data_IF_747053566901
#
_entry.id   IF_747053566901
#
_cell.length_a   1.000
_cell.length_b   1.000
_cell.length_c   1.000
_cell.angle_alpha   90.00
_cell.angle_beta   90.00
_cell.angle_gamma   90.00
#
_symmetry.space_group_name_H-M   'P 1'
#
loop_
_entity.id
_entity.type
_entity.pdbx_description
1 polymer ?
#
# COMPACT_ATOMS: atom_id res chain seq x y z
N UNK A 1 -16.80 -5.50 13.02
CA UNK A 1 -16.22 -4.51 12.31
C UNK A 1 -15.93 -3.15 13.74
N UNK A 2 -14.60 -2.10 13.33
CA UNK A 2 -14.68 -1.39 14.32
C UNK A 2 -16.00 -0.02 13.97
N UNK A 3 -15.44 0.82 14.83
CA UNK A 3 -16.91 2.11 14.85
C UNK A 3 -16.59 2.73 12.92
N UNK A 4 -15.50 2.70 12.58
CA UNK A 4 -14.85 3.32 11.34
C UNK A 4 -15.91 2.13 10.22
N UNK A 5 -15.60 0.59 10.40
CA UNK A 5 -16.27 0.22 9.39
C UNK A 5 -17.52 -0.30 9.74
N UNK A 6 -18.09 0.05 10.96
CA UNK A 6 -19.62 -0.08 10.87
C UNK A 6 -20.60 1.41 10.48
N UNK A 7 -19.97 2.51 10.26
CA UNK A 7 -19.94 3.49 9.43
C UNK A 7 -20.03 3.48 7.80
N UNK A 8 -19.32 3.15 8.14
CA UNK A 8 -19.32 2.31 6.28
C UNK A 8 -20.26 1.33 5.64
N UNK A 9 -20.46 0.86 6.66
CA UNK A 9 -22.00 0.05 6.53
C UNK A 9 -23.27 0.49 6.36
N UNK A 10 -23.15 1.10 7.16
CA UNK A 10 -25.07 1.62 7.53
C UNK A 10 -24.66 2.73 6.16
N UNK A 11 -23.92 3.54 6.04
CA UNK A 11 -23.91 4.70 4.79
C UNK A 11 -23.92 3.45 3.76
N UNK A 12 -22.92 2.93 3.01
CA UNK A 12 -23.09 1.80 1.79
C UNK A 12 -24.95 1.29 1.35
N UNK A 13 -25.36 0.81 2.92
CA UNK A 13 -26.76 0.40 2.91
C UNK A 13 -27.97 1.39 2.60
N UNK A 14 -27.88 2.64 3.52
CA UNK A 14 -28.25 3.43 2.54
C UNK A 14 -28.29 4.04 1.78
N UNK A 15 -27.44 3.89 0.60
CA UNK A 15 -26.91 4.54 -0.35
C UNK A 15 -27.72 3.45 -1.50
N UNK A 16 -27.62 1.87 -0.78
CA UNK A 16 -28.19 1.19 -2.07
C UNK A 16 -29.87 1.08 -2.14
N UNK A 17 -30.44 1.32 -0.73
CA UNK A 17 -31.60 1.26 -0.40
C UNK A 17 -32.12 2.83 -1.12
N UNK A 18 -30.86 3.67 -1.13
CA UNK A 18 -31.51 4.61 -2.19
C UNK A 18 -31.58 4.65 -4.34
N UNK A 19 -31.17 3.33 -4.06
CA UNK A 19 -31.00 2.66 -5.95
C UNK A 19 -29.49 3.23 -6.18
N UNK A 20 -28.50 3.29 -5.38
CA UNK A 20 -27.07 3.36 -5.72
C UNK A 20 -27.06 2.52 -6.13
N UNK A 21 -25.90 1.82 -7.51
CA UNK A 21 -25.19 1.10 -7.92
C UNK A 21 -23.73 0.98 -7.90
N UNK A 22 -23.25 2.40 -7.66
CA UNK A 22 -22.06 2.83 -7.47
C UNK A 22 -21.81 3.21 -5.80
N UNK A 23 -20.54 3.06 -5.42
CA UNK A 23 -19.70 3.28 -4.08
C UNK A 23 -18.29 3.71 -3.74
N UNK A 24 -17.79 4.91 -3.39
CA UNK A 24 -16.33 4.93 -3.19
C UNK A 24 -16.47 4.79 -1.47
N UNK A 25 -15.51 4.16 -0.95
CA UNK A 25 -14.60 3.84 0.15
C UNK A 25 -13.27 4.82 0.17
N UNK A 26 -13.22 6.07 0.24
CA UNK A 26 -12.14 6.43 0.50
C UNK A 26 -11.25 6.74 1.81
N UNK A 27 -10.12 5.86 2.38
CA UNK A 27 -9.89 5.47 3.17
C UNK A 27 -8.16 5.51 3.72
N UNK A 28 -7.29 5.76 4.53
CA UNK A 28 -5.86 6.10 4.28
C UNK A 28 -5.42 4.54 4.61
N UNK A 29 -4.22 4.43 4.09
CA UNK A 29 -3.56 3.09 3.71
C UNK A 29 -3.48 2.60 5.63
N UNK A 30 -3.90 1.33 5.54
CA UNK A 30 -3.46 0.65 6.84
C UNK A 30 -4.71 0.83 8.14
N UNK A 31 -5.71 1.37 7.70
CA UNK A 31 -6.95 1.84 8.01
C UNK A 31 -8.06 0.34 8.33
N UNK A 32 -7.67 -0.53 7.43
CA UNK A 32 -8.34 -1.60 6.95
C UNK A 32 -9.35 -1.75 6.10
N UNK A 33 -9.35 -1.33 5.20
CA UNK A 33 -10.18 -1.24 3.80
C UNK A 33 -10.47 -2.60 3.48
N UNK A 34 -9.68 -3.60 3.24
CA UNK A 34 -10.10 -4.96 3.25
C UNK A 34 -11.23 -5.23 4.35
N UNK A 35 -10.53 -5.30 5.26
CA UNK A 35 -11.93 -5.83 6.10
C UNK A 35 -12.61 -5.25 6.01
N UNK A 36 -13.32 -3.77 5.77
CA UNK A 36 -14.30 -3.14 5.76
C UNK A 36 -14.87 -3.79 4.74
N UNK A 37 -14.50 -4.24 3.68
CA UNK A 37 -14.96 -4.68 2.77
C UNK A 37 -15.75 -5.64 2.70
N UNK A 38 -14.60 -6.58 3.53
CA UNK A 38 -15.40 -7.82 3.66
C UNK A 38 -16.88 -7.89 4.41
N UNK A 39 -16.77 -7.23 5.96
CA UNK A 39 -17.90 -6.81 6.77
C UNK A 39 -18.81 -6.36 5.96
N UNK A 40 -18.90 -5.08 5.19
CA UNK A 40 -20.08 -5.02 4.08
C UNK A 40 -20.81 -6.05 3.29
N UNK A 41 -20.26 -7.04 2.96
CA UNK A 41 -20.30 -7.57 1.61
C UNK A 41 -20.72 -8.86 2.66
N UNK A 42 -20.59 -9.28 3.85
CA UNK A 42 -21.06 -10.23 4.91
C UNK A 42 -22.19 -9.60 5.43
N UNK A 43 -22.47 -8.38 5.99
CA UNK A 43 -23.67 -7.66 6.74
C UNK A 43 -24.93 -7.56 5.54
N UNK A 44 -24.36 -6.98 4.37
CA UNK A 44 -25.65 -6.62 2.88
C UNK A 44 -26.22 -8.01 2.38
N UNK A 45 -25.08 -9.37 2.39
CA UNK A 45 -25.49 -10.76 2.26
C UNK A 45 -25.04 -10.65 1.14
N UNK A 46 -24.32 -10.12 0.13
CA UNK A 46 -23.82 -10.39 -1.16
C UNK A 46 -23.52 -11.58 -1.05
N UNK A 47 -24.00 -12.65 -2.18
CA UNK A 47 -23.38 -13.86 -2.54
C UNK A 47 -22.39 -14.38 -3.40
N UNK A 48 -22.33 -13.70 -4.30
CA UNK A 48 -21.37 -13.60 -5.63
C UNK A 48 -20.60 -12.53 -5.72
N UNK A 49 -19.36 -12.83 -5.36
CA UNK A 49 -18.52 -11.43 -5.30
C UNK A 49 -17.45 -11.45 -6.08
N UNK A 50 -16.82 -10.44 -6.85
CA UNK A 50 -15.50 -10.35 -7.54
C UNK A 50 -14.47 -9.15 -7.09
N UNK A 51 -13.68 -9.21 -6.44
CA UNK A 51 -12.20 -8.59 -5.87
C UNK A 51 -11.28 -8.25 -6.62
N UNK A 52 -11.51 -7.29 -7.51
CA UNK A 52 -10.08 -7.03 -7.95
C UNK A 52 -8.95 -6.13 -7.86
N UNK A 53 -7.88 -6.57 -8.28
CA UNK A 53 -6.85 -5.83 -7.87
C UNK A 53 -5.69 -5.64 -8.31
N UNK A 54 -4.43 -5.00 -8.38
CA UNK A 54 -3.12 -4.88 -9.44
C UNK A 54 -2.08 -6.48 -9.59
N UNK A 55 -1.88 -7.10 -8.07
CA UNK A 55 -1.30 -7.45 -8.12
C UNK A 55 -1.67 -9.09 -7.39
N UNK A 56 -1.50 -10.22 -7.65
CA UNK A 56 -1.82 -11.39 -7.55
C UNK A 56 -1.58 -11.91 -5.60
N UNK A 57 -0.19 -11.54 -5.13
CA UNK A 57 -0.02 -11.42 -3.84
C UNK A 57 -1.33 -10.50 -3.34
N UNK A 58 -1.48 -9.42 -3.40
CA UNK A 58 -3.23 -8.66 -2.79
C UNK A 58 -3.80 -9.49 -2.89
N UNK A 59 -4.66 -10.05 -4.49
CA UNK A 59 -5.57 -10.86 -4.08
C UNK A 59 -5.57 -12.40 -3.21
N UNK A 60 -4.20 -12.88 -2.80
CA UNK A 60 -3.83 -13.92 -1.92
C UNK A 60 -4.30 -13.48 -0.62
N UNK A 61 -3.79 -12.35 -0.31
CA UNK A 61 -4.37 -11.31 1.17
C UNK A 61 -5.37 -11.04 1.29
N UNK A 62 -6.19 -11.19 0.25
CA UNK A 62 -7.51 -10.39 0.19
C UNK A 62 -8.28 -11.59 0.64
N UNK A 63 -7.91 -12.40 -0.04
CA UNK A 63 -8.93 -13.80 0.09
C UNK A 63 -8.55 -14.09 1.55
N UNK A 64 -7.44 -13.98 1.97
CA UNK A 64 -7.47 -14.54 3.33
C UNK A 64 -8.07 -13.75 4.50
N UNK A 65 -8.10 -12.43 4.40
CA UNK A 65 -8.74 -10.80 5.20
C UNK A 65 -10.20 -11.39 5.12
N UNK A 66 -11.08 -11.98 4.33
CA UNK A 66 -12.12 -12.39 3.57
C UNK A 66 -12.20 -13.27 4.45
N UNK A 67 -11.34 -14.71 4.45
CA UNK A 67 -11.58 -15.73 4.70
C UNK A 67 -11.94 -15.86 6.20
N UNK A 68 -11.18 -14.83 7.08
CA UNK A 68 -10.92 -14.46 8.93
C UNK A 68 -12.27 -13.81 8.96
N UNK A 69 -13.25 -13.16 8.04
CA UNK A 69 -13.79 -12.23 8.28
C UNK A 69 -15.53 -13.53 8.51
N UNK A 70 -15.59 -14.11 7.43
CA UNK A 70 -16.42 -15.26 6.91
C UNK A 70 -16.19 -16.36 7.87
N UNK A 71 -15.36 -16.73 8.54
CA UNK A 71 -15.28 -18.26 9.19
C UNK A 71 -15.53 -19.27 8.52
N UNK A 72 -15.25 -19.36 7.39
CA UNK A 72 -15.45 -20.81 6.76
C UNK A 72 -17.01 -20.13 6.36
N UNK A 73 -17.63 -19.93 6.27
CA UNK A 73 -19.29 -19.59 5.89
C UNK A 73 -19.62 -19.84 4.53
N UNK A 74 -18.64 -19.33 3.69
CA UNK A 74 -18.56 -19.42 2.06
C UNK A 74 -17.56 -19.70 1.02
N UNK A 75 -17.18 -19.80 0.32
CA UNK A 75 -16.36 -20.42 -0.56
C UNK A 75 -15.43 -19.66 -1.26
N UNK A 76 -13.88 -18.95 -0.92
CA UNK A 76 -13.24 -18.29 -1.76
C UNK A 76 -12.56 -18.67 -2.39
N UNK A 77 -11.74 -18.20 -4.12
CA UNK A 77 -11.01 -19.20 -4.55
C UNK A 77 -10.34 -17.85 -5.45
N UNK A 78 -8.98 -18.14 -5.65
CA UNK A 78 -8.19 -17.30 -6.71
C UNK A 78 -8.39 -17.58 -8.42
N UNK A 79 -8.94 -16.16 -8.91
CA UNK A 79 -8.58 -16.26 -10.68
C UNK A 79 -7.70 -15.65 -11.24
N UNK A 80 -6.47 -16.14 -11.65
CA UNK A 80 -5.16 -15.55 -11.89
C UNK A 80 -4.74 -16.30 -13.04
N UNK A 81 -3.69 -15.95 -13.26
CA UNK A 81 -3.28 -15.95 -14.46
C UNK A 81 -2.50 -17.73 -14.17
N UNK A 82 -1.85 -17.89 -12.74
CA UNK A 82 -1.58 -19.44 -12.47
C UNK A 82 -2.31 -20.17 -11.76
N UNK A 83 -3.89 -19.44 -11.05
CA UNK A 83 -4.35 -20.08 -10.21
C UNK A 83 -5.76 -20.18 -10.90
N UNK A 84 -6.80 -21.07 -11.41
CA UNK A 84 -7.63 -21.04 -11.44
C UNK A 84 -9.22 -21.99 -10.36
N UNK A 85 -9.14 -21.12 -9.55
CA UNK A 85 -10.42 -21.94 -8.43
C UNK A 85 -11.82 -21.39 -8.25
N UNK A 86 -12.31 -22.38 -8.11
CA UNK A 86 -13.96 -21.99 -8.09
C UNK A 86 -14.36 -21.41 -6.44
N UNK A 87 -15.28 -20.39 -6.87
CA UNK A 87 -15.80 -20.12 -5.54
C UNK A 87 -16.82 -18.63 -5.58
N UNK A 88 -17.62 -18.50 -4.11
CA UNK A 88 -18.67 -17.01 -4.71
C UNK A 88 -18.16 -16.28 -4.12
N UNK A 89 -16.53 -16.13 -3.92
CA UNK A 89 -15.79 -15.18 -3.81
C UNK A 89 -14.51 -15.19 -4.66
N UNK A 90 -14.54 -14.40 -5.65
CA UNK A 90 -13.42 -14.86 -6.47
C UNK A 90 -12.43 -13.40 -6.51
N UNK A 91 -11.00 -13.52 -6.17
CA UNK A 91 -10.34 -13.17 -5.87
C UNK A 91 -8.96 -12.52 -7.64
N UNK A 92 -9.18 -11.56 -7.91
CA UNK A 92 -8.27 -11.71 -9.72
C UNK A 92 -7.38 -10.30 -9.53
N UNK A 93 -6.80 -10.33 -10.43
CA UNK A 93 -5.94 -9.29 -10.83
C UNK A 93 -6.50 -8.79 -12.09
N UNK A 94 -6.44 -7.64 -12.19
CA UNK A 94 -7.15 -6.45 -13.61
C UNK A 94 -6.26 -6.88 -14.78
N UNK A 95 -5.31 -7.31 -14.78
CA UNK A 95 -4.84 -7.91 -15.97
C UNK A 95 -4.96 -9.51 -16.12
N UNK A 96 -5.59 -10.17 -15.37
CA UNK A 96 -6.54 -11.54 -15.61
C UNK A 96 -7.72 -11.34 -15.84
N UNK A 97 -8.67 -10.72 -15.36
CA UNK A 97 -10.14 -10.31 -15.68
C UNK A 97 -10.57 -9.58 -17.14
N UNK A 98 -9.42 -8.91 -17.38
CA UNK A 98 -9.84 -7.71 -18.17
C UNK A 98 -9.58 -8.72 -19.79
N UNK A 99 -8.96 -9.70 -19.47
CA UNK A 99 -8.65 -10.61 -21.09
C UNK A 99 -9.84 -11.24 -21.68
N UNK A 100 -10.33 -10.56 -22.63
CA UNK A 100 -11.67 -11.23 -23.26
C UNK A 100 -12.35 -12.65 -22.69
N UNK A 101 -11.22 -13.79 -23.36
CA UNK A 101 -11.46 -15.39 -22.88
C UNK A 101 -11.67 -15.68 -21.27
N UNK A 102 -11.06 -14.67 -20.69
CA UNK A 102 -11.26 -14.85 -19.15
C UNK A 102 -12.61 -14.19 -18.76
N UNK A 103 -12.92 -12.99 -18.95
CA UNK A 103 -13.97 -11.75 -18.70
C UNK A 103 -15.38 -12.77 -19.69
N UNK A 104 -15.30 -13.56 -20.70
CA UNK A 104 -16.40 -13.86 -20.77
C UNK A 104 -16.82 -15.11 -20.11
N UNK A 105 -15.41 -16.17 -19.37
CA UNK A 105 -15.97 -17.15 -18.59
C UNK A 105 -17.30 -16.81 -17.96
N UNK A 106 -17.68 -15.92 -17.25
CA UNK A 106 -19.02 -15.18 -16.43
C UNK A 106 -20.10 -14.42 -17.38
N UNK A 107 -21.09 -14.49 -16.98
CA UNK A 107 -22.25 -13.98 -17.77
C UNK A 107 -21.79 -12.21 -17.32
N UNK A 108 -22.61 -11.67 -17.79
CA UNK A 108 -22.57 -9.95 -16.90
C UNK A 108 -23.37 -10.01 -15.62
N UNK A 109 -23.97 -10.75 -15.75
CA UNK A 109 -24.75 -10.27 -14.27
C UNK A 109 -24.33 -11.84 -13.23
N UNK A 110 -23.34 -12.03 -13.79
CA UNK A 110 -22.89 -13.10 -13.02
C UNK A 110 -22.61 -13.31 -11.16
N UNK A 111 -21.68 -12.03 -11.23
CA UNK A 111 -21.63 -10.90 -9.78
C UNK A 111 -22.61 -9.96 -9.36
N UNK A 112 -22.99 -10.41 -8.31
CA UNK A 112 -24.02 -9.24 -7.20
C UNK A 112 -23.07 -7.88 -6.71
N UNK A 113 -21.69 -7.88 -6.25
CA UNK A 113 -21.15 -7.06 -5.65
C UNK A 113 -19.59 -7.55 -6.63
N UNK A 114 -18.99 -5.65 -7.12
CA UNK A 114 -17.70 -5.70 -7.62
C UNK A 114 -17.24 -5.37 -7.35
N UNK A 115 -15.52 -5.29 -6.39
CA UNK A 115 -15.25 -4.36 -5.56
C UNK A 115 -13.44 -4.28 -6.22
N UNK A 116 -13.62 -2.87 -6.66
CA UNK A 116 -11.98 -2.89 -7.17
C UNK A 116 -11.19 -1.82 -6.37
N UNK A 117 -10.19 -2.94 -5.62
CA UNK A 117 -8.46 -1.74 -5.28
C UNK A 117 -8.10 -1.03 -5.76
N UNK A 118 -7.69 0.07 -5.08
CA UNK A 118 -6.78 0.86 -5.53
C UNK A 118 -7.38 1.85 -7.21
N UNK A 119 -8.80 1.82 -6.96
CA UNK A 119 -9.68 2.42 -8.17
C UNK A 119 -9.43 3.82 -8.67
N UNK A 120 -8.18 4.68 -7.79
CA UNK A 120 -7.79 5.70 -8.93
C UNK A 120 -6.95 5.19 -9.92
N UNK A 121 -6.71 3.78 -10.30
CA UNK A 121 -6.08 3.57 -11.21
C UNK A 121 -7.19 3.55 -12.65
N UNK A 122 -8.24 3.36 -12.29
CA UNK A 122 -9.61 3.39 -13.16
C UNK A 122 -9.79 3.68 -14.48
N UNK A 123 -9.08 4.70 -14.48
CA UNK A 123 -8.85 5.24 -15.92
C UNK A 123 -8.23 4.56 -17.44
N UNK A 124 -7.95 3.40 -17.60
CA UNK A 124 -7.46 2.69 -18.10
C UNK A 124 -8.38 1.78 -18.74
N UNK A 125 -7.85 1.72 -20.42
CA UNK A 125 -9.01 1.13 -20.94
C UNK A 125 -9.41 -0.14 -20.78
N UNK A 126 -8.47 -0.78 -19.30
CA UNK A 126 -9.00 -2.32 -19.24
C UNK A 126 -10.07 -2.18 -17.74
N UNK A 127 -10.08 -1.05 -17.30
CA UNK A 127 -10.94 -0.88 -16.34
C UNK A 127 -12.15 -0.60 -16.94
N UNK A 128 -12.40 0.70 -18.09
CA UNK A 128 -13.26 1.04 -18.68
C UNK A 128 -14.25 -0.41 -19.29
N UNK A 129 -13.58 -1.64 -20.02
CA UNK A 129 -13.75 -3.38 -20.24
C UNK A 129 -15.05 -3.87 -19.52
N UNK A 130 -14.49 -3.56 -18.26
CA UNK A 130 -14.59 -4.56 -17.48
C UNK A 130 -16.09 -3.63 -16.80
N UNK A 131 -16.29 -2.59 -16.84
CA UNK A 131 -17.31 -1.01 -16.39
C UNK A 131 -18.64 -1.97 -17.32
N UNK A 132 -17.82 -1.75 -18.86
CA UNK A 132 -18.92 -1.89 -20.34
C UNK A 132 -19.91 -3.55 -20.08
N UNK A 133 -18.49 -4.31 -19.76
CA UNK A 133 -19.49 -5.92 -19.93
C UNK A 133 -20.13 -6.36 -18.67
N UNK A 134 -19.73 -6.17 -17.15
CA UNK A 134 -20.30 -6.70 -15.81
C UNK A 134 -21.40 -5.66 -15.86
N UNK A 135 -22.29 -6.39 -14.69
CA UNK A 135 -23.92 -5.41 -14.47
C UNK A 135 -24.09 -5.85 -13.06
N UNK A 136 -23.23 -6.02 -12.27
CA UNK A 136 -23.75 -6.17 -10.77
C UNK A 136 -24.48 -5.05 -10.08
N UNK A 137 -25.00 -5.83 -8.94
CA UNK A 137 -25.87 -4.52 -8.30
C UNK A 137 -24.67 -3.66 -7.26
N UNK A 138 -23.85 -4.02 -7.42
CA UNK A 138 -22.72 -2.82 -6.47
C UNK A 138 -21.55 -2.80 -7.10
N UNK A 139 -21.28 -2.05 -7.63
CA UNK A 139 -19.96 -1.34 -7.75
C UNK A 139 -19.40 -0.74 -6.49
N UNK A 140 -18.13 -1.17 -5.93
CA UNK A 140 -17.48 -0.44 -5.19
C UNK A 140 -15.80 -0.43 -5.07
N UNK A 141 -15.96 0.81 -5.27
CA UNK A 141 -14.37 1.22 -5.73
C UNK A 141 -13.98 1.67 -4.07
N UNK A 142 -12.50 1.16 -4.25
CA UNK A 142 -11.57 1.63 -2.78
C UNK A 142 -10.62 2.24 -3.44
N UNK A 143 -9.77 3.24 -2.23
CA UNK A 143 -8.60 4.15 -2.82
C UNK A 143 -8.50 4.92 -1.33
N UNK A 144 -6.66 4.81 -1.46
CA UNK A 144 -6.47 5.64 -0.09
C UNK A 144 -6.30 7.08 -0.39
N UNK A 145 -6.30 7.31 -1.70
CA UNK A 145 -5.71 8.51 -2.73
C UNK A 145 -6.57 8.75 -4.12
N UNK A 146 -8.23 8.96 -3.85
CA UNK A 146 -9.20 9.43 -5.08
C UNK A 146 -8.67 10.44 -5.94
N UNK A 147 -7.31 11.50 -5.40
CA UNK A 147 -7.02 12.63 -6.27
C UNK A 147 -5.47 11.91 -7.39
N UNK A 148 -6.14 12.22 -8.95
CA UNK A 148 -5.21 12.04 -9.67
C UNK A 148 -4.32 13.36 -10.15
N UNK A 149 -3.38 12.79 -11.01
CA UNK A 149 -2.61 14.02 -11.64
C UNK A 149 -3.10 14.18 -13.10
N UNK A 150 -3.79 13.42 -13.48
CA UNK A 150 -4.45 13.12 -15.29
C UNK A 150 -5.63 13.53 -15.40
N UNK A 151 -6.23 14.63 -14.46
CA UNK A 151 -7.65 14.92 -15.05
C UNK A 151 -8.86 14.18 -14.66
N UNK A 152 -8.31 12.65 -14.88
CA UNK A 152 -9.70 11.29 -14.60
C UNK A 152 -10.21 11.80 -12.92
N UNK A 153 -11.57 11.90 -13.45
CA UNK A 153 -12.51 11.79 -12.09
C UNK A 153 -13.28 10.84 -11.87
N UNK A 154 -12.42 10.06 -10.31
CA UNK A 154 -12.80 8.63 -10.07
C UNK A 154 -14.28 9.17 -8.98
N UNK A 155 -14.32 10.38 -8.92
CA UNK A 155 -16.11 10.18 -7.95
C UNK A 155 -16.85 10.68 -9.04
N UNK A 156 -16.58 10.94 -10.36
CA UNK A 156 -17.72 10.89 -11.50
C UNK A 156 -18.21 9.51 -11.70
N UNK A 157 -16.93 8.55 -11.79
CA UNK A 157 -17.17 7.10 -12.35
C UNK A 157 -17.90 6.35 -11.40
N UNK A 158 -18.05 7.16 -9.76
CA UNK A 158 -18.93 6.03 -9.14
C UNK A 158 -20.10 7.04 -8.60
N UNK A 159 -20.74 7.82 -9.50
CA UNK A 159 -21.84 9.02 -9.62
C UNK A 159 -21.80 9.77 -7.87
N UNK A 160 -20.30 10.52 -7.90
CA UNK A 160 -20.57 10.86 -6.61
C UNK A 160 -21.04 10.18 -5.25
N UNK A 161 -21.22 8.80 -5.19
CA UNK A 161 -21.51 8.18 -3.79
C UNK A 161 -20.19 7.31 -3.19
N UNK A 162 -20.22 8.38 -1.97
CA UNK A 162 -19.16 8.65 -0.85
C UNK A 162 -20.15 7.83 0.22
N UNK A 163 -19.65 6.30 0.43
CA UNK A 163 -19.87 5.47 1.31
C UNK A 163 -19.03 5.51 2.82
N UNK A 164 -17.68 6.14 2.77
CA UNK A 164 -17.21 6.61 3.99
C UNK A 164 -16.04 7.51 3.18
N UNK A 165 -15.78 8.45 4.17
CA UNK A 165 -14.25 8.67 3.81
C UNK A 165 -13.69 9.12 4.85
N UNK A 166 -12.31 9.02 4.94
CA UNK A 166 -11.51 9.06 6.27
C UNK A 166 -9.84 9.22 5.57
N UNK A 167 -9.26 10.23 5.79
CA UNK A 167 -7.82 11.03 5.61
C UNK A 167 -7.13 10.96 6.08
N UNK A 168 -5.44 10.60 6.26
CA UNK A 168 -5.02 10.09 6.90
C UNK A 168 -4.84 11.41 8.27
N UNK A 169 -4.78 12.69 8.32
CA UNK A 169 -4.93 13.08 9.31
C UNK A 169 -6.42 12.69 10.83
N UNK A 170 -7.83 12.24 9.93
CA UNK A 170 -8.16 11.87 10.45
C UNK A 170 -8.18 10.25 10.94
N UNK A 171 -7.82 9.40 10.48
CA UNK A 171 -7.52 8.54 11.18
C UNK A 171 -6.32 8.41 12.00
N UNK A 172 -5.53 8.73 11.88
CA UNK A 172 -4.33 9.52 13.04
C UNK A 172 -5.48 9.92 14.37
N UNK A 173 -6.08 10.82 14.19
CA UNK A 173 -6.88 11.12 15.27
C UNK A 173 -8.33 10.19 15.87
N UNK A 174 -8.53 9.71 15.31
CA UNK A 174 -9.78 8.47 15.37
C UNK A 174 -8.47 7.23 15.75
N UNK A 175 -7.35 7.47 16.40
CA UNK A 175 -6.67 6.15 16.58
C UNK A 175 -6.64 4.74 15.96
N UNK A 176 -7.15 4.74 14.50
CA UNK A 176 -6.88 3.96 13.44
C UNK A 176 -5.18 3.81 12.58
N UNK A 177 -4.56 4.35 13.25
CA UNK A 177 -3.31 4.51 13.08
C UNK A 177 -2.04 5.04 13.88
N UNK A 178 -1.26 4.18 13.57
CA UNK A 178 0.01 4.39 14.44
C UNK A 178 0.43 5.89 14.31
N UNK A 179 1.04 6.72 15.62
CA UNK A 179 1.19 8.25 15.28
C UNK A 179 3.02 7.76 14.76
N UNK A 180 3.09 9.28 14.31
CA UNK A 180 4.22 9.33 13.12
C UNK A 180 5.09 10.69 13.99
N UNK A 181 6.37 10.68 14.15
CA UNK A 181 7.24 11.80 13.72
C UNK A 181 8.01 12.03 12.33
N UNK A 182 7.25 13.11 11.58
CA UNK A 182 8.12 13.64 10.19
C UNK A 182 9.36 14.50 10.68
N UNK A 183 10.80 14.26 10.31
CA UNK A 183 11.64 14.71 9.83
C UNK A 183 12.06 15.05 8.51
N UNK A 184 12.15 16.20 8.34
CA UNK A 184 12.88 17.07 6.90
C UNK A 184 14.29 17.26 7.41
N UNK A 185 15.37 16.26 6.53
CA UNK A 185 16.47 16.46 6.71
C UNK A 185 17.36 16.89 5.49
N UNK A 186 18.17 18.54 5.71
CA UNK A 186 18.91 18.67 4.74
C UNK A 186 20.22 17.45 4.34
N UNK A 187 19.85 16.95 3.18
CA UNK A 187 21.41 15.79 2.83
C UNK A 187 22.62 16.34 2.52
N UNK A 188 23.63 16.31 2.41
CA UNK A 188 24.58 16.47 2.20
C UNK A 188 25.08 17.18 1.04
N UNK A 189 25.62 18.35 1.27
CA UNK A 189 26.26 19.22 -0.26
C UNK A 189 28.09 18.76 0.04
N UNK A 190 27.75 17.86 -0.57
CA UNK A 190 29.60 17.78 -1.03
C UNK A 190 29.96 18.76 -2.45
N UNK A 191 30.70 19.78 -2.24
CA UNK A 191 30.88 20.44 -3.32
C UNK A 191 30.71 20.35 -4.90
N UNK A 192 29.39 20.01 -4.85
CA UNK A 192 28.87 19.23 -6.14
C UNK A 192 27.95 20.60 -7.28
N UNK A 193 27.94 21.06 -8.45
CA UNK A 193 27.04 21.58 -9.24
C UNK A 193 25.88 20.74 -9.31
N UNK A 194 24.43 21.25 -9.23
CA UNK A 194 22.96 21.05 -9.44
C UNK A 194 23.11 19.57 -10.23
N UNK A 195 23.91 19.48 -11.47
CA UNK A 195 23.77 18.73 -12.00
C UNK A 195 23.95 17.08 -11.74
N UNK A 196 25.37 17.21 -10.69
CA UNK A 196 25.91 16.04 -9.84
C UNK A 196 25.12 15.63 -8.76
N UNK A 197 24.56 16.03 -7.93
CA UNK A 197 23.16 15.15 -7.24
C UNK A 197 22.50 14.22 -7.09
N UNK A 198 22.24 13.40 -8.61
CA UNK A 198 21.78 12.59 -9.35
C UNK A 198 23.08 11.67 -9.63
N UNK A 199 24.03 11.95 -9.62
CA UNK A 199 25.61 10.94 -9.75
C UNK A 199 25.28 10.33 -8.88
N UNK A 200 25.49 8.83 -9.37
CA UNK A 200 25.63 7.48 -8.47
C UNK A 200 26.73 7.65 -7.33
N UNK A 201 27.76 7.82 -7.55
CA UNK A 201 28.65 8.12 -6.65
C UNK A 201 28.58 9.27 -5.70
N UNK A 202 27.60 10.62 -5.67
CA UNK A 202 27.36 11.22 -4.51
C UNK A 202 26.70 10.45 -3.49
N UNK A 203 25.52 9.79 -4.22
CA UNK A 203 24.43 9.08 -3.97
C UNK A 203 24.62 7.74 -2.60
N UNK A 204 26.27 7.07 -3.16
CA UNK A 204 26.66 6.64 -2.27
C UNK A 204 28.08 7.03 -1.39
N UNK A 205 28.29 7.57 -1.64
CA UNK A 205 29.71 8.03 -1.28
C UNK A 205 29.50 8.36 0.66
N UNK A 206 30.76 8.03 1.28
CA UNK A 206 31.04 6.92 2.46
C UNK A 206 30.72 8.37 3.54
N UNK A 207 30.12 10.12 3.10
CA UNK A 207 30.12 11.12 3.89
C UNK A 207 28.75 10.54 4.03
N UNK A 208 28.31 10.74 2.82
CA UNK A 208 26.38 10.76 2.93
C UNK A 208 26.04 9.54 3.71
N UNK A 209 26.63 8.34 3.54
CA UNK A 209 26.44 6.95 4.55
C UNK A 209 26.46 7.53 6.08
N UNK A 210 27.57 7.94 6.12
CA UNK A 210 27.95 8.30 7.66
C UNK A 210 26.77 9.44 8.08
N UNK A 211 26.15 10.32 7.71
CA UNK A 211 25.55 11.59 7.85
C UNK A 211 23.72 10.24 7.96
N UNK A 212 23.25 10.03 6.97
CA UNK A 212 22.01 9.16 6.90
C UNK A 212 22.08 8.02 8.29
N UNK A 213 23.33 7.85 8.51
CA UNK A 213 23.31 6.95 9.71
C UNK A 213 23.03 7.73 10.82
N UNK A 214 24.23 8.79 11.38
CA UNK A 214 24.05 9.94 12.62
C UNK A 214 22.47 10.25 12.19
N UNK A 215 21.54 10.75 11.36
CA UNK A 215 20.55 10.90 11.15
C UNK A 215 19.69 10.20 12.02
N UNK A 216 19.24 8.78 11.49
CA UNK A 216 18.60 7.46 11.69
C UNK A 216 18.70 7.34 13.40
N UNK A 217 20.40 7.48 13.61
CA UNK A 217 20.81 7.25 15.13
C UNK A 217 19.64 8.58 16.14
N UNK A 218 20.06 9.64 15.52
CA UNK A 218 19.71 10.98 16.81
C UNK A 218 17.98 10.89 16.72
N UNK A 219 17.44 10.73 15.49
CA UNK A 219 16.13 10.31 15.66
C UNK A 219 15.90 9.42 16.51
N UNK A 220 16.45 8.03 16.26
CA UNK A 220 16.15 7.06 16.68
C UNK A 220 15.03 6.63 16.48
N UNK A 221 14.06 5.32 17.38
CA UNK A 221 12.82 4.67 16.83
C UNK A 221 12.17 4.22 18.29
N UNK A 222 10.94 3.40 17.90
CA UNK A 222 10.11 3.25 18.95
C UNK A 222 10.60 1.83 19.17
N UNK A 223 10.46 1.25 20.42
CA UNK A 223 10.70 -0.12 20.54
C UNK A 223 12.27 -0.63 20.80
N UNK A 224 12.29 -2.03 20.80
CA UNK A 224 13.75 -2.57 21.18
C UNK A 224 14.40 -2.48 20.35
N UNK A 225 14.22 -2.40 19.11
CA UNK A 225 15.35 -2.45 17.74
C UNK A 225 14.60 -1.64 16.47
N UNK A 226 15.72 -1.46 16.12
CA UNK A 226 15.00 -0.53 14.67
C UNK A 226 14.47 -1.78 13.50
N UNK A 227 13.70 -1.50 13.43
CA UNK A 227 12.84 -2.43 11.86
C UNK A 227 12.42 -1.23 11.15
N UNK A 228 13.60 -1.22 10.29
CA UNK A 228 13.47 0.38 9.35
C UNK A 228 13.23 -0.09 7.49
N UNK A 229 12.82 0.66 7.28
CA UNK A 229 12.58 0.82 5.41
C UNK A 229 13.47 2.28 4.93
N UNK A 230 14.13 1.86 4.24
CA UNK A 230 15.21 2.59 3.17
C UNK A 230 14.32 2.95 1.61
N UNK A 231 13.90 3.77 1.55
CA UNK A 231 13.63 4.43 -0.05
C UNK A 231 14.80 4.89 -0.85
N UNK A 232 15.06 4.20 -2.21
CA UNK A 232 16.01 4.50 -2.59
C UNK A 232 15.15 4.90 -4.40
N UNK A 233 16.05 5.67 -5.00
CA UNK A 233 15.90 5.92 -6.63
C UNK A 233 15.90 5.07 -7.31
N UNK A 234 17.35 3.67 -7.09
CA UNK A 234 17.62 2.72 -7.78
C UNK A 234 17.83 1.58 -7.14
N UNK A 235 18.06 0.77 -7.93
CA UNK A 235 18.62 -1.09 -7.46
C UNK A 235 19.71 -0.96 -6.80
N UNK A 236 20.31 -0.43 -7.80
CA UNK A 236 22.20 -0.22 -7.77
C UNK A 236 22.66 0.34 -6.63
N UNK A 237 21.47 1.46 -6.57
CA UNK A 237 21.92 2.41 -5.18
C UNK A 237 21.60 1.79 -3.73
N UNK A 238 20.24 1.03 -3.78
CA UNK A 238 20.13 0.48 -2.31
C UNK A 238 20.99 -0.86 -2.82
N UNK A 239 21.55 -1.47 -3.29
CA UNK A 239 22.30 -2.15 -2.87
C UNK A 239 24.03 -1.68 -2.45
N UNK A 240 24.22 -0.73 -3.21
CA UNK A 240 25.59 -0.23 -2.80
C UNK A 240 25.23 0.39 -1.59
N UNK A 241 24.56 1.06 -1.20
CA UNK A 241 24.18 1.26 0.43
C UNK A 241 24.18 0.51 1.23
N UNK A 242 23.46 -0.52 0.94
CA UNK A 242 23.25 -1.89 1.68
C UNK A 242 24.84 -2.20 2.21
N UNK A 243 25.48 -2.82 1.15
CA UNK A 243 26.79 -3.37 1.20
C UNK A 243 27.98 -1.86 2.49
N UNK A 244 27.85 -1.08 2.30
CA UNK A 244 27.72 0.07 3.34
C UNK A 244 27.52 0.62 4.51
N UNK A 245 26.32 0.00 4.56
CA UNK A 245 25.68 -0.30 5.98
C UNK A 245 26.08 -1.86 6.79
N UNK A 246 26.43 -2.52 5.96
CA UNK A 246 26.93 -3.46 6.56
C UNK A 246 27.70 -3.79 7.07
N UNK A 247 28.56 -2.95 6.44
CA UNK A 247 30.16 -2.35 6.96
C UNK A 247 30.33 -1.75 8.14
N UNK A 248 29.29 -1.15 8.66
CA UNK A 248 28.98 -0.12 9.66
C UNK A 248 28.30 -1.35 10.68
N UNK A 249 28.19 -2.14 10.66
CA UNK A 249 27.48 -3.56 11.88
C UNK A 249 26.37 -2.95 11.52
N UNK A 250 25.14 -2.50 10.71
CA UNK A 250 24.00 -2.85 10.57
C UNK A 250 23.94 -4.39 9.66
N UNK A 251 22.69 -4.85 9.71
CA UNK A 251 22.01 -6.13 8.97
C UNK A 251 20.99 -5.69 7.77
N UNK A 252 21.35 -5.49 6.66
CA UNK A 252 20.41 -4.66 5.59
C UNK A 252 20.69 -6.04 4.18
N UNK A 253 19.52 -5.78 4.04
CA UNK A 253 19.22 -6.18 2.11
C UNK A 253 18.75 -5.40 1.39
N UNK A 254 19.24 -4.74 -0.09
CA UNK A 254 18.37 -4.45 -0.94
C UNK A 254 17.59 -5.24 -1.87
N UNK A 255 16.15 -5.28 -2.15
CA UNK A 255 14.85 -5.93 -2.86
C UNK A 255 15.05 -5.06 -3.90
N UNK A 256 14.62 -5.99 -4.95
CA UNK A 256 14.34 -5.22 -6.31
C UNK A 256 12.87 -6.58 -6.47
N UNK A 257 12.41 -5.76 -7.66
CA UNK A 257 11.59 -6.06 -8.67
C UNK A 257 11.64 -7.18 -9.24
N UNK A 258 12.83 -7.93 -9.57
CA UNK A 258 13.23 -8.98 -10.37
C UNK A 258 13.38 -10.48 -8.69
N UNK A 259 13.42 -9.88 -7.64
CA UNK A 259 13.57 -10.87 -6.75
C UNK A 259 12.43 -11.98 -6.65
N UNK A 260 12.76 -13.22 -6.33
CA UNK A 260 11.41 -13.62 -5.82
C UNK A 260 10.16 -13.80 -4.86
N UNK A 261 9.48 -14.04 -5.03
CA UNK A 261 8.34 -13.78 -3.61
C UNK A 261 9.00 -14.50 -2.40
N UNK A 262 9.41 -15.67 -2.46
CA UNK A 262 9.67 -16.49 -1.40
C UNK A 262 11.36 -15.41 -0.85
N UNK A 263 11.84 -15.22 -1.72
CA UNK A 263 13.28 -13.94 -0.85
C UNK A 263 12.74 -13.06 -0.21
N UNK A 264 11.92 -12.54 -1.13
CA UNK A 264 10.90 -10.88 -0.31
C UNK A 264 10.20 -11.10 1.12
N UNK A 265 9.22 -12.85 1.34
CA UNK A 265 8.93 -12.76 2.47
C UNK A 265 9.78 -13.13 3.56
N UNK A 266 10.80 -13.88 2.91
CA UNK A 266 11.91 -14.23 3.85
C UNK A 266 13.02 -13.00 4.47
N UNK A 267 13.12 -11.87 4.08
CA UNK A 267 13.26 -10.94 4.33
C UNK A 267 12.73 -10.18 5.26
N UNK A 268 11.18 -10.23 4.99
CA UNK A 268 10.49 -9.60 5.48
C UNK A 268 10.01 -10.01 6.92
N UNK A 269 10.26 -11.35 7.67
CA UNK A 269 9.96 -12.15 8.50
C UNK A 269 10.75 -12.06 9.07
N UNK A 270 12.35 -11.62 8.73
CA UNK A 270 13.72 -11.27 9.39
C UNK A 270 13.29 -10.10 9.91
N UNK A 271 12.96 -9.13 9.17
CA UNK A 271 12.87 -7.77 9.92
C UNK A 271 11.63 -7.53 10.59
N UNK A 272 10.81 -8.23 10.41
CA UNK A 272 9.80 -8.39 11.83
C UNK A 272 10.52 -9.62 12.94
N UNK A 273 10.90 -9.68 12.70
CA UNK A 273 11.94 -10.81 14.19
C UNK A 273 12.01 -10.19 14.76
N UNK A 274 12.06 -10.40 16.29
CA UNK A 274 12.81 -9.98 17.21
C UNK A 274 13.87 -10.69 17.54
N UNK A 275 14.51 -11.85 16.73
CA UNK A 275 15.60 -12.76 17.24
C UNK A 275 16.61 -11.21 16.43
N UNK A 276 17.67 -11.57 17.75
CA UNK A 276 19.10 -10.55 17.24
C UNK A 276 19.63 -10.88 16.40
N UNK A 277 19.88 -12.48 16.28
CA UNK A 277 21.22 -13.13 15.91
C UNK A 277 20.95 -12.84 14.11
N UNK A 278 19.74 -13.47 13.58
CA UNK A 278 19.05 -13.39 12.38
C UNK A 278 18.11 -12.08 11.95
N UNK A 279 17.56 -11.63 12.46
CA UNK A 279 16.83 -10.16 11.96
C UNK A 279 17.79 -9.34 11.29
N UNK A 280 16.97 -8.66 10.56
CA UNK A 280 17.48 -7.59 9.38
C UNK A 280 17.12 -5.93 9.77
N UNK A 281 17.94 -5.59 10.23
CA UNK A 281 17.74 -3.61 10.84
C UNK A 281 17.36 -3.37 9.55
N UNK A 282 17.16 -2.67 8.27
CA UNK A 282 16.64 -1.92 7.27
C UNK A 282 16.79 -3.11 5.86
N UNK A 283 15.33 -2.56 5.42
CA UNK A 283 15.25 -2.97 3.71
C UNK A 283 15.51 -1.75 3.15
N UNK A 284 16.72 -1.97 1.67
CA UNK A 284 16.54 -1.04 0.83
C UNK A 284 15.55 -1.44 -0.39
N UNK A 285 15.20 0.01 -0.60
CA UNK A 285 13.88 -0.89 -1.79
C UNK A 285 13.51 0.56 -2.70
N UNK A 286 13.34 0.33 -4.23
CA UNK A 286 12.94 1.29 -5.03
C UNK A 286 11.64 1.39 -4.89
N UNK A 287 10.61 0.66 -5.11
CA UNK A 287 9.30 0.51 -5.10
C UNK A 287 8.66 -0.43 -5.04
N UNK A 288 9.34 -2.08 -4.43
CA UNK A 288 8.42 -3.20 -4.20
C UNK A 288 7.66 -2.81 -3.46
N UNK A 289 7.75 -2.29 -2.38
CA UNK A 289 7.01 -1.70 -1.00
C UNK A 289 5.79 -0.64 -1.61
N UNK A 290 5.21 -0.21 -2.34
CA UNK A 290 4.51 0.74 -2.91
C UNK A 290 3.20 -0.04 -3.21
N UNK A 291 3.07 -1.30 -2.75
CA UNK A 291 1.55 -2.10 -3.34
C UNK A 291 2.37 -3.33 -2.73
N UNK A 292 1.30 -4.07 -1.95
CA UNK A 292 0.85 -4.77 -1.08
C UNK A 292 1.61 -5.66 0.07
N UNK A 293 2.75 -4.96 0.34
CA UNK A 293 3.56 -5.55 1.45
C UNK A 293 3.13 -4.87 2.54
N UNK A 294 2.67 -5.61 3.84
CA UNK A 294 2.35 -5.20 4.55
C UNK A 294 3.50 -5.57 6.00
N UNK A 295 3.99 -4.50 6.56
CA UNK A 295 5.19 -4.94 7.84
C UNK A 295 4.82 -3.89 8.92
N UNK A 296 3.61 -4.45 9.45
CA UNK A 296 3.27 -3.43 10.99
C UNK A 296 4.39 -3.23 12.29
N UNK A 297 5.13 -3.70 11.96
CA UNK A 297 6.55 -3.97 12.90
C UNK A 297 7.49 -2.97 12.41
N UNK A 298 7.45 -2.29 11.13
CA UNK A 298 8.44 -1.09 10.88
C UNK A 298 7.88 0.25 12.27
N UNK A 299 9.22 0.38 12.39
CA UNK A 299 9.10 1.81 13.50
C UNK A 299 9.73 2.77 12.78
N UNK A 300 11.13 3.03 12.29
CA UNK A 300 11.85 3.84 11.31
C UNK A 300 11.70 3.61 9.65
N UNK A 301 11.00 5.11 8.74
CA UNK A 301 11.22 5.11 7.54
C UNK A 301 12.19 5.84 7.58
N UNK A 302 12.89 5.71 6.04
CA UNK A 302 13.80 6.58 5.51
C UNK A 302 13.81 6.82 4.08
N UNK A 303 13.58 8.04 3.51
CA UNK A 303 13.77 8.54 2.18
C UNK A 303 14.23 9.08 1.55
N UNK A 304 15.38 8.59 0.72
CA UNK A 304 16.35 9.12 0.45
C UNK A 304 16.47 9.55 -1.04
N UNK A 305 15.30 9.16 -1.82
CA UNK A 305 14.70 9.45 -2.77
C UNK A 305 14.01 10.90 -2.85
N UNK A 306 13.67 11.42 -4.11
CA UNK A 306 12.49 12.73 -4.49
C UNK A 306 11.35 11.78 -4.27
N UNK A 307 10.18 12.68 -3.81
CA UNK A 307 9.06 11.80 -3.77
C UNK A 307 8.04 13.17 -4.40
N UNK A 308 8.18 13.49 -5.42
CA UNK A 308 7.16 14.28 -6.13
C UNK A 308 5.45 13.98 -6.14
N UNK A 309 5.37 12.97 -5.99
CA UNK A 309 4.03 12.68 -5.63
C UNK A 309 3.29 12.54 -4.39
N UNK A 310 2.23 13.13 -3.81
CA UNK A 310 1.95 12.94 -2.71
C UNK A 310 1.05 11.69 -2.70
N UNK A 311 0.49 11.04 -3.49
CA UNK A 311 -0.06 9.46 -3.63
C UNK A 311 1.71 8.74 -3.30
N UNK A 312 2.36 8.85 -3.76
CA UNK A 312 3.31 7.86 -4.03
C UNK A 312 4.14 7.98 -2.15
N UNK A 313 3.97 8.90 -1.72
CA UNK A 313 4.15 9.41 -0.15
C UNK A 313 3.40 9.05 0.89
N UNK A 314 2.54 8.77 0.77
CA UNK A 314 1.54 8.39 1.57
C UNK A 314 1.21 7.39 1.53
N UNK A 315 1.19 6.39 0.25
CA UNK A 315 1.35 5.69 0.57
C UNK A 315 2.66 4.30 0.90
N UNK A 316 3.75 5.06 1.23
CA UNK A 316 5.16 4.53 1.73
C UNK A 316 5.05 5.08 2.81
N UNK A 317 5.04 5.68 3.61
CA UNK A 317 4.31 6.27 4.83
C UNK A 317 3.01 5.15 5.13
N UNK A 318 1.88 5.31 4.63
CA UNK A 318 0.86 4.36 5.32
C UNK A 318 1.88 2.93 5.25
N UNK A 319 2.80 2.34 5.46
CA UNK A 319 3.46 1.25 5.54
C UNK A 319 3.66 1.26 6.84
N UNK A 320 4.09 2.10 7.27
CA UNK A 320 5.10 2.34 8.81
C UNK A 320 3.65 2.30 9.62
N UNK A 321 2.63 3.11 9.19
CA UNK A 321 1.68 3.65 10.16
C UNK A 321 0.68 2.38 10.82
N UNK A 322 1.01 1.10 10.48
CA UNK A 322 -0.36 0.53 11.37
C UNK A 322 0.23 0.20 12.41
N UNK A 323 -1.07 0.10 13.60
CA UNK A 323 -0.90 -0.30 15.23
C UNK A 323 0.40 -1.48 14.94
N UNK A 324 0.71 -1.40 15.94
CA UNK A 324 1.24 -3.00 16.26
C UNK A 324 1.95 -2.60 17.93
N UNK A 325 1.90 -3.69 18.93
CA UNK A 325 2.09 -3.92 20.17
C UNK A 325 3.77 -3.19 20.62
N UNK A 326 4.51 -3.24 19.55
CA UNK A 326 5.86 -3.44 19.93
C UNK A 326 6.64 -1.83 19.60
N UNK A 327 5.78 -1.01 18.83
CA UNK A 327 6.02 0.33 19.11
C UNK A 327 4.63 1.36 19.23
N UNK A 328 4.81 2.63 19.76
CA UNK A 328 4.35 3.29 19.87
C UNK A 328 4.40 4.86 18.98
N UNK A 329 5.19 4.65 18.19
CA UNK A 329 5.73 5.68 16.79
C UNK A 329 6.19 5.10 15.46
N UNK A 330 6.12 5.98 15.12
CA UNK A 330 6.85 5.74 13.60
C UNK A 330 8.11 6.99 13.52
N UNK A 331 9.04 6.66 13.19
CA UNK A 331 9.85 8.15 12.73
C UNK A 331 9.99 7.71 11.25
N UNK A 332 9.80 9.12 10.86
CA UNK A 332 9.68 9.13 9.31
C UNK A 332 11.26 10.17 8.87
N UNK A 333 12.02 10.15 8.50
CA UNK A 333 13.05 10.90 8.16
C UNK A 333 13.40 11.06 6.67
N UNK A 334 13.20 12.07 6.21
CA UNK A 334 12.92 12.72 4.53
C UNK A 334 14.40 13.87 4.43
N UNK A 335 14.86 12.73 3.40
CA UNK A 335 16.41 14.00 2.80
C UNK A 335 16.07 14.11 1.93
N UNK A 336 15.41 15.91 2.23
CA UNK A 336 15.17 16.36 1.54
C UNK A 336 16.67 16.95 0.72
N UNK A 337 16.69 16.65 -0.63
CA UNK A 337 17.34 17.53 -1.58
C UNK A 337 17.01 18.99 -1.69
N UNK A 338 17.96 19.90 -2.45
CA UNK A 338 17.26 21.35 -3.55
C UNK A 338 16.47 20.66 -3.96
N UNK A 339 15.20 20.61 -4.07
CA UNK A 339 14.44 20.30 -4.76
C UNK A 339 13.14 21.59 -4.55
N UNK A 340 13.16 22.61 -5.88
CA UNK A 340 12.26 23.42 -6.02
C UNK A 340 10.99 23.46 -5.45
N UNK A 341 10.31 22.44 -5.56
CA UNK A 341 8.45 21.68 -5.63
C UNK A 341 8.14 21.00 -4.45
N UNK A 342 9.40 20.73 -3.39
CA UNK A 342 9.23 20.04 -1.75
C UNK A 342 7.86 20.50 -1.24
N UNK A 343 7.69 21.89 -1.39
CA UNK A 343 6.51 22.60 -0.33
C UNK A 343 4.88 21.90 -1.20
N UNK A 344 4.84 21.39 -2.03
CA UNK A 344 3.91 20.65 -2.44
C UNK A 344 3.45 19.60 -2.07
N UNK A 345 3.69 18.84 -0.72
CA UNK A 345 3.75 17.64 0.09
C UNK A 345 3.45 17.80 1.41
N UNK A 346 1.44 17.50 1.30
CA UNK A 346 1.09 17.61 2.32
C UNK A 346 1.34 17.74 3.84
#
# INVERSE_FOLDING_TARGET
PNAMQQAFITRLYSLLEQGAHRALLISATGTGKTYASAFAMRELRFERVLFIVHRELIAKQAKESFARVFQNRTQFGLYTSNEKEDGNYLFTTMQTISRENWMHEFAPDHFDAIIIDEVHRAGSKSYQKIFDYFQPDLWLGMSATPERTDDFDIYALFDHNIAYEIRLNQALEADLLCPFHYFGIHDLYVDAQENELSDFRYLTCDERVDHIIRQANYYGYSGDRVKGLIFVSRVEEGKALSEKFNARGFRTVALSGSDSHEYRERCIERLSSDAREDGLDYIFTVEIFNEGIDIPSINQVIMLRPTESPIIFVQQMGRGLRKNKEKEFVVILDFIGNYQNNYMIP
#
